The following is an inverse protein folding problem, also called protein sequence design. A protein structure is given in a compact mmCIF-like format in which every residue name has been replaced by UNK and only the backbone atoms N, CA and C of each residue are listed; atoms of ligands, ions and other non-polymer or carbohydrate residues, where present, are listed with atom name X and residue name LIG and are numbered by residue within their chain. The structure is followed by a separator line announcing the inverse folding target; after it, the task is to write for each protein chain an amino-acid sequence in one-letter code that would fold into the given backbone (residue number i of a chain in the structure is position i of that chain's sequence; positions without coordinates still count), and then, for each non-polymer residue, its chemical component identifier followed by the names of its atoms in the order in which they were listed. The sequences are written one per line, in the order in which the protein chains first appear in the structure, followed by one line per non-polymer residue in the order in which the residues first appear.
data_IF_604203666040
#
_entry.id   IF_604203666040
#
_cell.length_a   1.000
_cell.length_b   1.000
_cell.length_c   1.000
_cell.angle_alpha   90.00
_cell.angle_beta   90.00
_cell.angle_gamma   90.00
#
_symmetry.space_group_name_H-M   'P 1'
#
loop_
_entity.id
_entity.type
_entity.pdbx_description
1 polymer ?
#
# COMPACT_ATOMS: atom_id res chain seq x y z
N UNK A 1 5.68 8.98 12.66
CA UNK A 1 6.76 9.62 11.71
C UNK A 1 6.81 8.01 11.10
N UNK A 2 6.55 7.90 9.43
CA UNK A 2 6.18 6.76 8.77
C UNK A 2 7.79 6.15 8.46
N UNK A 3 8.89 6.82 8.66
CA UNK A 3 10.11 6.56 8.01
C UNK A 3 11.28 6.93 9.11
N UNK A 4 10.87 7.25 10.05
CA UNK A 4 11.70 7.30 11.25
C UNK A 4 12.61 8.74 11.27
N UNK A 5 13.37 9.06 12.08
CA UNK A 5 14.18 10.62 11.85
C UNK A 5 15.78 10.41 12.70
N UNK A 6 16.88 11.18 11.54
CA UNK A 6 18.25 11.49 12.44
C UNK A 6 18.75 10.58 11.68
N UNK A 7 19.97 9.76 11.73
CA UNK A 7 20.49 9.24 11.57
C UNK A 7 20.52 7.54 10.73
N UNK A 8 19.34 7.38 11.47
CA UNK A 8 18.52 6.20 10.83
C UNK A 8 17.42 6.22 10.26
N UNK A 9 16.65 7.75 10.03
CA UNK A 9 16.50 7.64 8.79
C UNK A 9 16.38 6.70 7.43
N UNK A 10 15.33 6.08 7.19
CA UNK A 10 14.65 5.23 6.22
C UNK A 10 15.35 6.18 4.60
N UNK A 11 16.75 4.87 4.38
CA UNK A 11 17.31 5.43 3.29
C UNK A 11 17.05 5.14 1.81
N UNK A 12 15.57 4.51 2.06
CA UNK A 12 14.46 4.66 0.76
C UNK A 12 13.54 5.52 1.02
N UNK A 13 13.19 6.03 1.67
CA UNK A 13 11.87 7.23 1.63
C UNK A 13 11.82 7.86 0.74
N UNK A 14 12.67 8.39 -0.26
CA UNK A 14 12.52 9.06 -1.42
C UNK A 14 12.15 8.08 -2.69
N UNK A 15 12.99 6.99 -2.74
CA UNK A 15 12.13 6.28 -3.44
C UNK A 15 11.03 5.05 -3.10
N UNK A 16 10.57 5.05 -1.73
CA UNK A 16 8.81 4.35 -1.78
C UNK A 16 8.06 5.27 -2.19
N UNK A 17 8.58 7.05 -2.06
CA UNK A 17 7.61 7.75 -2.33
C UNK A 17 7.33 7.95 -3.79
N UNK A 18 8.79 7.73 -4.31
CA UNK A 18 8.21 8.00 -6.14
C UNK A 18 7.54 6.38 -6.29
N UNK A 19 8.02 5.19 -5.81
CA UNK A 19 6.73 4.09 -6.33
C UNK A 19 5.29 4.12 -6.13
N UNK A 20 4.98 4.90 -4.77
CA UNK A 20 3.97 4.86 -4.34
C UNK A 20 3.18 6.13 -5.19
N UNK A 21 3.80 7.13 -5.25
CA UNK A 21 3.14 8.25 -6.49
C UNK A 21 2.89 7.22 -7.95
N UNK A 22 3.84 6.80 -8.31
CA UNK A 22 3.83 5.51 -9.78
C UNK A 22 2.70 4.65 -9.54
N UNK A 23 2.67 3.99 -8.13
CA UNK A 23 1.60 2.87 -8.51
C UNK A 23 0.24 3.29 -8.28
N UNK A 24 -0.43 4.46 -7.07
CA UNK A 24 -1.51 4.81 -6.97
C UNK A 24 -1.69 5.47 -8.32
N UNK A 25 -1.04 6.54 -8.89
CA UNK A 25 -1.10 7.20 -10.47
C UNK A 25 -1.76 6.38 -11.36
N UNK A 26 -0.76 5.32 -11.78
CA UNK A 26 -1.18 4.07 -12.82
C UNK A 26 -2.14 3.10 -12.09
N UNK A 27 -2.51 3.08 -10.97
CA UNK A 27 -3.70 2.23 -11.01
C UNK A 27 -4.88 2.85 -11.04
N UNK A 28 -4.86 4.23 -10.64
CA UNK A 28 -6.48 5.38 -11.14
C UNK A 28 -6.55 5.53 -12.88
N UNK A 29 -5.48 5.72 -13.18
CA UNK A 29 -5.96 5.87 -14.73
C UNK A 29 -5.93 4.94 -15.24
N UNK A 30 -5.25 3.65 -15.32
CA UNK A 30 -5.82 2.40 -15.98
C UNK A 30 -6.78 1.95 -15.93
N UNK A 31 -7.06 1.49 -14.53
CA UNK A 31 -8.33 1.07 -13.84
C UNK A 31 -9.56 1.79 -13.43
N UNK A 32 -10.02 2.65 -14.71
CA UNK A 32 -11.00 3.66 -13.93
C UNK A 32 -12.25 2.17 -13.21
N UNK A 33 -12.68 3.15 -12.00
CA UNK A 33 -13.55 2.28 -11.72
C UNK A 33 -13.28 0.96 -10.32
N UNK A 34 -12.06 0.94 -10.03
CA UNK A 34 -11.18 0.26 -9.36
C UNK A 34 -11.40 -0.03 -8.06
N UNK A 35 -12.72 -1.28 -7.64
CA UNK A 35 -13.15 -1.07 -6.20
C UNK A 35 -12.54 -2.43 -5.67
N UNK A 36 -13.42 -2.22 -4.66
CA UNK A 36 -12.78 -4.33 -3.46
C UNK A 36 -13.88 -5.02 -3.62
N UNK A 37 -13.79 -5.70 -4.79
CA UNK A 37 -14.87 -6.92 -4.43
C UNK A 37 -15.04 -7.67 -3.35
N UNK A 38 -14.55 -7.44 -2.23
CA UNK A 38 -15.23 -8.26 -0.50
C UNK A 38 -15.64 -6.69 0.54
N UNK A 39 -16.25 -6.83 1.32
CA UNK A 39 -16.61 -5.59 2.46
C UNK A 39 -14.93 -5.34 2.91
N UNK A 40 -14.73 -4.46 3.35
CA UNK A 40 -13.65 -4.01 4.35
C UNK A 40 -13.45 -4.86 5.26
N UNK A 41 -14.13 -5.34 6.21
CA UNK A 41 -13.84 -6.27 7.24
C UNK A 41 -13.83 -7.43 7.35
N UNK A 42 -13.71 -8.30 5.63
CA UNK A 42 -13.45 -9.59 5.41
C UNK A 42 -12.01 -9.80 4.49
N UNK A 43 -11.45 -8.54 4.47
CA UNK A 43 -9.59 -8.56 4.77
C UNK A 43 -9.36 -8.98 5.60
N UNK A 44 -8.56 -10.24 4.67
CA UNK A 44 -7.44 -10.73 6.34
C UNK A 44 -6.39 -10.03 6.10
N UNK A 45 -5.91 -9.84 7.41
CA UNK A 45 -4.81 -9.04 7.55
C UNK A 45 -3.82 -10.17 8.22
N UNK A 46 -2.59 -9.55 7.74
CA UNK A 46 -1.13 -10.26 8.01
C UNK A 46 -0.87 -10.54 9.34
N UNK A 47 -0.97 -11.47 10.02
CA UNK A 47 -0.71 -12.02 11.04
C UNK A 47 1.00 -11.92 11.75
N UNK A 48 1.21 -11.85 12.97
CA UNK A 48 2.62 -11.92 13.34
C UNK A 48 3.67 -11.39 12.53
N UNK A 49 3.79 -10.45 11.90
CA UNK A 49 4.57 -10.40 10.71
C UNK A 49 4.87 -8.16 11.77
N UNK A 50 6.62 -7.89 11.48
CA UNK A 50 6.74 -6.59 11.27
C UNK A 50 6.08 -5.28 10.68
N UNK A 51 5.47 -5.86 9.71
CA UNK A 51 4.75 -5.27 8.76
C UNK A 51 3.34 -5.50 8.95
N UNK A 52 2.58 -4.43 9.13
CA UNK A 52 0.88 -4.44 9.20
C UNK A 52 0.64 -4.64 7.13
N UNK A 53 -0.31 -5.21 6.99
CA UNK A 53 -0.82 -5.17 5.74
C UNK A 53 -2.31 -6.02 5.89
N UNK A 54 -2.76 -6.27 4.62
CA UNK A 54 -3.64 -7.02 4.06
C UNK A 54 -2.80 -8.10 3.57
N UNK A 55 -3.07 -9.60 3.58
CA UNK A 55 -2.84 -10.69 3.04
C UNK A 55 -3.26 -10.91 1.35
N UNK A 56 -4.15 -10.56 1.01
CA UNK A 56 -4.69 -10.13 -0.15
C UNK A 56 -5.60 -8.67 -0.15
N UNK A 57 -5.53 -8.72 -1.44
CA UNK A 57 -6.32 -7.24 -1.60
C UNK A 57 -7.49 -7.82 -3.06
N UNK A 58 -8.28 -8.45 -3.15
CA UNK A 58 -9.41 -8.57 -3.98
C UNK A 58 -10.45 -7.46 -5.07
N UNK A 59 -9.89 -7.07 -6.03
CA UNK A 59 -10.37 -5.95 -6.51
C UNK A 59 -10.70 -6.51 -8.03
N UNK A 60 -12.12 -5.35 -8.30
CA UNK A 60 -12.80 -5.31 -9.95
C UNK A 60 -12.55 -3.92 -9.96
N UNK A 61 -12.59 -3.69 -11.42
CA UNK A 61 -12.53 -2.50 -12.31
C UNK A 61 -13.02 -2.63 -13.10
#
# INVERSE_FOLDING_TARGET
MAFGNGYHHCTGAVLARMRTELLIGTLLERLPGLWREVPADRVARRRRTMIRGPRTLSCAW
#
